data_IF_637862347310
#
_entry.id   IF_637862347310
#
_cell.length_a   1.000
_cell.length_b   1.000
_cell.length_c   1.000
_cell.angle_alpha   90.00
_cell.angle_beta   90.00
_cell.angle_gamma   90.00
#
_symmetry.space_group_name_H-M   'P 1'
#
loop_
_entity.id
_entity.type
_entity.pdbx_description
1 polymer ?
#
# COMPACT_ATOMS: atom_id res chain seq x y z
N UNK A 1 -8.62 -13.38 20.54
CA UNK A 1 -9.79 -12.84 21.76
C UNK A 1 -9.90 -13.69 22.93
N UNK A 2 -10.16 -12.67 23.67
CA UNK A 2 -10.79 -13.33 24.97
C UNK A 2 -12.54 -13.10 25.37
N UNK A 3 -12.90 -14.58 25.67
CA UNK A 3 -14.75 -14.46 26.10
C UNK A 3 -14.63 -13.25 27.09
N UNK A 4 -13.79 -12.59 27.77
CA UNK A 4 -14.22 -11.36 28.75
C UNK A 4 -14.05 -10.29 28.09
N UNK A 5 -13.28 -10.00 26.87
CA UNK A 5 -13.49 -9.08 25.76
C UNK A 5 -14.72 -8.77 25.23
N UNK A 6 -15.36 -9.83 25.13
CA UNK A 6 -16.42 -10.05 24.40
C UNK A 6 -17.57 -10.03 25.17
N UNK A 7 -17.38 -10.36 26.52
CA UNK A 7 -19.04 -9.98 27.56
C UNK A 7 -18.43 -8.62 28.27
N UNK A 8 -17.35 -7.58 28.28
CA UNK A 8 -17.06 -6.32 28.22
C UNK A 8 -17.95 -5.68 27.32
N UNK A 9 -17.37 -6.04 26.23
CA UNK A 9 -18.21 -5.20 24.84
C UNK A 9 -19.58 -5.05 25.17
N UNK A 10 -20.33 -6.38 24.70
CA UNK A 10 -21.69 -6.23 25.01
C UNK A 10 -22.60 -5.90 26.45
N UNK A 11 -21.79 -5.58 27.98
CA UNK A 11 -22.51 -5.52 28.91
C UNK A 11 -21.94 -4.23 28.03
N UNK A 12 -20.88 -2.99 28.07
CA UNK A 12 -21.10 -1.56 27.31
C UNK A 12 -22.12 -1.62 26.47
N UNK A 13 -22.36 -1.90 25.41
CA UNK A 13 -23.29 -1.79 24.56
C UNK A 13 -24.69 -1.98 25.54
N UNK A 14 -24.92 -2.94 26.44
CA UNK A 14 -26.25 -3.14 26.72
C UNK A 14 -26.60 -1.68 27.90
N UNK A 15 -25.45 -1.43 28.54
CA UNK A 15 -25.49 -0.27 29.56
C UNK A 15 -25.73 1.00 28.72
N UNK A 16 -25.36 1.52 27.46
CA UNK A 16 -25.41 2.67 26.74
C UNK A 16 -26.80 2.56 26.21
N UNK A 17 -27.62 1.30 25.58
CA UNK A 17 -29.15 1.11 24.92
C UNK A 17 -29.95 1.68 26.55
N UNK A 18 -29.48 1.31 27.82
CA UNK A 18 -30.97 1.38 29.11
C UNK A 18 -30.17 2.65 29.04
N UNK A 19 -29.09 3.11 29.26
CA UNK A 19 -28.83 4.98 29.22
C UNK A 19 -29.54 5.98 28.29
N UNK A 20 -29.67 5.43 27.40
CA UNK A 20 -30.25 6.27 25.86
C UNK A 20 -31.94 5.49 25.71
N UNK A 21 -32.37 5.29 26.58
CA UNK A 21 -33.50 4.74 26.51
C UNK A 21 -34.20 4.04 25.24
N UNK A 22 -33.40 3.15 24.38
CA UNK A 22 -33.20 2.24 23.83
C UNK A 22 -34.01 0.77 23.56
N UNK A 23 -34.99 0.62 22.97
CA UNK A 23 -35.22 -0.99 23.42
C UNK A 23 -34.94 -2.12 22.76
N UNK A 24 -34.14 -2.91 23.16
CA UNK A 24 -33.25 -3.76 22.45
C UNK A 24 -33.99 -5.04 21.55
N UNK A 25 -33.45 -5.02 20.56
CA UNK A 25 -33.68 -5.84 19.76
C UNK A 25 -33.05 -7.07 19.88
N UNK A 26 -33.63 -8.83 19.82
CA UNK A 26 -32.84 -9.54 19.90
C UNK A 26 -31.74 -9.96 18.82
N UNK A 27 -31.29 -9.17 17.03
CA UNK A 27 -30.25 -9.11 16.90
C UNK A 27 -29.70 -8.28 17.01
N UNK A 28 -29.31 -7.29 18.46
CA UNK A 28 -28.48 -6.58 18.81
C UNK A 28 -27.20 -6.74 19.68
N UNK A 29 -27.79 -8.17 19.80
CA UNK A 29 -26.61 -8.34 20.79
C UNK A 29 -25.99 -9.70 20.59
N UNK A 30 -24.81 -10.27 20.70
CA UNK A 30 -23.84 -11.57 20.50
C UNK A 30 -24.28 -11.96 21.31
N UNK A 31 -24.72 -12.70 22.80
CA UNK A 31 -25.22 -13.17 23.32
C UNK A 31 -26.44 -12.73 23.91
N UNK A 32 -27.18 -14.40 23.55
CA UNK A 32 -28.50 -14.38 24.23
C UNK A 32 -28.79 -13.96 26.10
N UNK A 33 -30.31 -13.27 26.01
CA UNK A 33 -30.41 -12.93 27.59
C UNK A 33 -29.96 -13.58 28.77
N UNK A 34 -30.07 -15.39 28.08
CA UNK A 34 -29.23 -16.30 29.05
C UNK A 34 -28.26 -16.41 29.73
N UNK A 35 -27.44 -16.35 28.10
CA UNK A 35 -26.27 -16.68 28.00
C UNK A 35 -25.49 -15.08 28.60
N UNK A 36 -25.97 -14.13 28.25
CA UNK A 36 -25.50 -12.94 28.99
C UNK A 36 -25.34 -12.68 30.50
N UNK A 37 -26.92 -13.43 31.33
CA UNK A 37 -26.83 -13.45 32.90
C UNK A 37 -25.83 -14.59 33.12
N UNK A 38 -25.65 -15.86 32.39
CA UNK A 38 -24.63 -16.30 32.99
C UNK A 38 -23.14 -15.87 33.11
N UNK A 39 -22.72 -15.56 31.71
CA UNK A 39 -21.53 -14.51 31.95
C UNK A 39 -21.44 -13.64 32.51
N UNK A 40 -22.07 -12.92 33.12
CA UNK A 40 -22.28 -11.84 34.11
C UNK A 40 -22.02 -12.71 35.12
N UNK A 41 -22.70 -13.45 35.42
CA UNK A 41 -22.59 -14.51 37.22
C UNK A 41 -20.84 -15.18 37.48
N UNK A 42 -19.79 -15.15 36.15
CA UNK A 42 -18.42 -15.49 35.96
C UNK A 42 -18.04 -13.86 36.60
N UNK A 43 -18.03 -13.51 35.56
CA UNK A 43 -16.93 -11.92 35.65
C UNK A 43 -18.01 -10.96 36.57
N UNK A 44 -18.71 -10.67 36.49
CA UNK A 44 -19.48 -9.53 37.13
C UNK A 44 -20.42 -9.55 38.77
N UNK A 45 -19.24 -10.74 39.45
CA UNK A 45 -20.24 -10.86 41.06
C UNK A 45 -20.70 -9.93 41.70
N UNK A 46 -20.63 -8.77 41.69
CA UNK A 46 -21.45 -7.93 42.16
C UNK A 46 -22.02 -7.20 41.92
N UNK A 47 -22.74 -7.66 40.38
CA UNK A 47 -23.77 -7.18 39.71
C UNK A 47 -25.01 -7.76 39.88
N UNK A 48 -26.09 -7.23 40.05
CA UNK A 48 -27.39 -8.58 40.21
C UNK A 48 -27.46 -9.40 39.17
N UNK A 49 -27.63 -10.56 39.22
CA UNK A 49 -27.45 -11.69 37.93
C UNK A 49 -28.87 -12.73 38.40
N UNK A 50 -29.62 -12.70 36.97
CA UNK A 50 -30.99 -13.27 37.18
C UNK A 50 -30.67 -15.00 36.74
N UNK A 51 -30.36 -15.64 37.62
CA UNK A 51 -29.89 -16.63 38.04
C UNK A 51 -30.80 -17.87 38.07
N UNK A 52 -32.34 -17.20 37.46
CA UNK A 52 -33.61 -18.81 36.82
C UNK A 52 -33.20 -18.39 35.48
N UNK A 53 -32.47 -18.18 34.47
CA UNK A 53 -32.54 -17.48 33.07
C UNK A 53 -31.41 -18.76 32.79
N UNK A 54 -30.27 -19.69 33.17
CA UNK A 54 -29.62 -21.05 33.08
C UNK A 54 -29.80 -21.49 34.18
N UNK A 55 -29.21 -23.01 34.01
CA UNK A 55 -28.55 -23.89 34.93
C UNK A 55 -27.77 -23.80 35.94
N UNK A 56 -28.42 -24.35 36.93
CA UNK A 56 -27.51 -23.57 38.45
C UNK A 56 -26.11 -24.29 38.41
N UNK A 57 -25.08 -23.45 38.72
CA UNK A 57 -23.43 -24.12 38.87
C UNK A 57 -23.39 -23.63 40.01
N UNK A 58 -23.03 -24.68 40.81
CA UNK A 58 -21.93 -24.27 42.20
C UNK A 58 -20.95 -23.50 41.85
N UNK A 59 -20.29 -22.92 43.06
CA UNK A 59 -19.02 -21.81 43.23
C UNK A 59 -18.45 -22.56 42.54
N UNK A 60 -17.63 -23.71 42.55
CA UNK A 60 -16.37 -24.67 42.41
C UNK A 60 -16.32 -24.85 40.80
N UNK A 61 -17.53 -24.97 40.75
CA UNK A 61 -17.98 -25.41 38.58
C UNK A 61 -17.83 -23.93 38.46
N UNK A 62 -18.48 -23.01 38.60
CA UNK A 62 -18.35 -22.09 38.16
C UNK A 62 -17.24 -21.11 38.10
N UNK A 63 -16.02 -21.43 38.60
CA UNK A 63 -14.81 -20.76 38.49
C UNK A 63 -13.69 -21.61 38.06
N UNK A 64 -14.22 -23.00 37.90
CA UNK A 64 -13.54 -24.10 37.01
C UNK A 64 -13.78 -23.64 35.57
N UNK A 65 -15.43 -23.49 35.12
CA UNK A 65 -15.75 -22.93 33.77
C UNK A 65 -14.59 -21.88 33.93
N UNK A 66 -15.06 -20.64 34.51
CA UNK A 66 -14.46 -19.39 33.73
C UNK A 66 -12.82 -19.76 33.62
N UNK A 67 -12.08 -20.12 34.44
CA UNK A 67 -10.54 -20.79 34.56
C UNK A 67 -10.41 -21.43 32.75
N UNK A 68 -10.96 -22.52 32.47
CA UNK A 68 -11.19 -22.83 31.46
C UNK A 68 -11.59 -22.10 30.43
N UNK A 69 -12.50 -21.14 29.87
CA UNK A 69 -12.94 -19.95 29.01
C UNK A 69 -11.80 -19.00 29.13
N UNK A 70 -11.13 -18.66 30.58
CA UNK A 70 -9.99 -17.01 30.02
C UNK A 70 -9.05 -18.31 29.57
N UNK A 71 -8.72 -19.43 29.88
CA UNK A 71 -7.06 -19.48 29.10
C UNK A 71 -7.71 -19.77 28.05
N UNK A 72 -8.92 -20.02 27.19
CA UNK A 72 -8.77 -20.34 25.51
C UNK A 72 -8.73 -18.80 25.00
N UNK A 73 -7.71 -18.98 23.87
CA UNK A 73 -7.06 -17.85 23.34
C UNK A 73 -8.31 -19.17 22.21
N UNK A 74 -8.89 -17.62 21.56
CA UNK A 74 -10.22 -18.07 20.37
C UNK A 74 -9.86 -18.84 18.77
N UNK A 75 -7.83 -18.13 19.17
CA UNK A 75 -7.72 -18.25 17.59
C UNK A 75 -7.61 -19.53 16.96
N UNK A 76 -7.92 -19.64 15.53
CA UNK A 76 -7.74 -20.72 14.68
C UNK A 76 -6.94 -22.62 15.56
N UNK A 77 -5.91 -22.30 16.19
CA UNK A 77 -5.11 -23.14 16.57
C UNK A 77 -5.55 -24.11 17.72
N UNK A 78 -6.56 -24.10 18.71
CA UNK A 78 -7.00 -24.02 20.07
C UNK A 78 -8.42 -24.59 20.40
N UNK A 79 -9.12 -24.76 19.10
CA UNK A 79 -10.41 -24.51 19.26
C UNK A 79 -10.78 -26.25 19.35
N UNK A 80 -10.18 -26.72 19.19
CA UNK A 80 -10.33 -28.50 19.47
C UNK A 80 -10.16 -28.63 20.91
N UNK A 81 -9.88 -27.83 21.81
CA UNK A 81 -9.13 -28.14 23.16
C UNK A 81 -10.43 -27.97 24.39
N UNK A 82 -11.07 -27.42 23.89
CA UNK A 82 -12.18 -26.59 24.95
C UNK A 82 -13.63 -27.74 25.61
N UNK A 83 -13.66 -28.04 24.04
CA UNK A 83 -14.84 -29.37 24.41
C UNK A 83 -14.67 -30.79 25.10
N UNK A 84 -13.48 -31.08 24.55
CA UNK A 84 -12.68 -31.88 25.65
C UNK A 84 -11.78 -31.41 27.24
N UNK A 85 -12.12 -30.65 27.56
CA UNK A 85 -11.74 -29.98 28.73
C UNK A 85 -12.80 -29.85 29.34
N UNK A 86 -14.20 -29.69 28.60
CA UNK A 86 -15.31 -29.34 29.50
C UNK A 86 -15.88 -31.03 29.59
N UNK A 87 -15.62 -31.53 28.98
CA UNK A 87 -16.41 -33.16 29.27
C UNK A 87 -15.18 -33.59 30.64
N UNK A 88 -14.40 -33.08 31.36
CA UNK A 88 -13.49 -33.58 32.26
C UNK A 88 -14.07 -32.56 33.43
N UNK A 89 -14.77 -31.65 33.33
CA UNK A 89 -15.93 -31.09 34.64
C UNK A 89 -16.71 -31.69 34.81
N UNK A 90 -17.48 -31.74 36.25
CA UNK A 90 -18.74 -32.32 36.21
C UNK A 90 -19.62 -31.87 36.46
N UNK A 91 -20.30 -32.11 35.01
CA UNK A 91 -21.94 -31.32 34.14
C UNK A 91 -22.63 -32.23 34.29
N UNK A 92 -23.71 -31.70 34.92
CA UNK A 92 -25.10 -32.51 34.22
C UNK A 92 -25.47 -32.52 32.88
N UNK A 93 -26.21 -32.89 32.76
CA UNK A 93 -26.60 -33.04 31.14
C UNK A 93 -27.01 -31.31 30.49
N UNK A 94 -27.91 -30.97 31.31
CA UNK A 94 -28.62 -29.75 31.08
C UNK A 94 -27.51 -28.48 30.77
N UNK A 95 -26.87 -28.37 32.22
CA UNK A 95 -25.03 -27.78 31.99
C UNK A 95 -24.52 -27.92 31.08
N UNK A 96 -23.99 -28.96 30.43
CA UNK A 96 -23.63 -29.24 29.67
C UNK A 96 -24.05 -28.95 28.01
N UNK A 97 -24.97 -29.40 27.95
CA UNK A 97 -26.03 -28.88 26.32
C UNK A 97 -26.06 -27.24 26.21
N UNK A 98 -25.82 -26.62 27.43
CA UNK A 98 -26.03 -24.92 27.42
C UNK A 98 -24.70 -24.69 27.45
N UNK A 99 -23.43 -24.75 28.04
CA UNK A 99 -22.20 -24.38 27.15
C UNK A 99 -21.68 -24.88 26.17
N UNK A 100 -22.15 -26.04 25.95
CA UNK A 100 -22.13 -26.66 24.16
C UNK A 100 -22.58 -25.35 23.10
N UNK A 101 -24.04 -24.81 23.51
CA UNK A 101 -24.55 -23.96 22.58
C UNK A 101 -24.09 -22.31 22.33
N UNK A 102 -23.30 -22.53 24.03
CA UNK A 102 -22.63 -21.10 23.95
C UNK A 102 -20.98 -21.24 23.19
N UNK A 103 -20.55 -22.22 23.37
CA UNK A 103 -18.93 -22.32 22.26
C UNK A 103 -19.70 -22.55 20.61
N UNK A 104 -20.56 -23.41 20.45
CA UNK A 104 -20.93 -22.82 18.89
C UNK A 104 -21.49 -21.95 18.49
N UNK A 105 -22.18 -20.89 19.08
CA UNK A 105 -22.21 -19.57 19.04
C UNK A 105 -21.00 -18.42 18.87
N UNK A 106 -20.08 -18.99 19.46
CA UNK A 106 -18.76 -18.16 19.55
C UNK A 106 -17.82 -18.69 18.64
N UNK A 107 -17.99 -20.32 17.76
CA UNK A 107 -17.03 -20.46 16.76
C UNK A 107 -18.12 -19.97 15.73
N UNK A 108 -19.47 -19.71 15.50
CA UNK A 108 -19.79 -18.88 14.48
C UNK A 108 -19.93 -17.20 14.63
N UNK A 109 -19.36 -16.94 15.36
CA UNK A 109 -19.00 -15.14 15.78
C UNK A 109 -17.74 -14.63 15.14
N UNK A 110 -16.47 -15.76 15.38
CA UNK A 110 -15.18 -15.78 14.88
C UNK A 110 -15.63 -16.01 13.43
N UNK A 111 -16.31 -16.79 12.65
CA UNK A 111 -16.06 -17.09 11.30
C UNK A 111 -16.83 -15.76 10.46
N UNK A 112 -17.86 -14.82 10.92
CA UNK A 112 -18.87 -14.10 10.68
C UNK A 112 -17.69 -12.50 10.79
N UNK A 113 -16.72 -13.03 11.77
CA UNK A 113 -16.16 -11.73 11.96
C UNK A 113 -14.89 -11.98 11.01
N UNK A 114 -14.23 -12.97 11.12
CA UNK A 114 -12.98 -13.52 10.05
C UNK A 114 -13.64 -13.44 8.52
N UNK A 115 -14.48 -13.43 8.16
CA UNK A 115 -15.18 -13.31 6.81
C UNK A 115 -15.38 -11.88 6.63
N UNK A 116 -16.04 -11.08 7.49
CA UNK A 116 -16.43 -9.49 7.54
C UNK A 116 -15.09 -8.81 7.84
N UNK A 117 -13.82 -9.02 8.58
CA UNK A 117 -12.51 -8.46 8.32
C UNK A 117 -11.89 -8.88 7.07
N UNK A 118 -11.59 -9.95 6.58
CA UNK A 118 -11.27 -10.37 5.30
C UNK A 118 -11.60 -9.68 4.55
N UNK A 119 -12.85 -8.99 3.94
CA UNK A 119 -13.80 -8.53 3.08
C UNK A 119 -13.59 -6.89 3.57
N UNK A 120 -13.22 -6.22 4.57
CA UNK A 120 -13.13 -5.26 5.27
C UNK A 120 -11.82 -5.10 4.87
N UNK A 121 -10.85 -6.01 5.02
CA UNK A 121 -8.94 -4.97 4.67
C UNK A 121 -9.48 -5.39 3.73
N UNK A 122 -9.61 -6.05 1.97
CA UNK A 122 -9.51 -5.82 0.79
C UNK A 122 -10.37 -4.43 0.41
N UNK A 123 -11.35 -4.45 1.53
CA UNK A 123 -12.31 -3.28 0.43
C UNK A 123 -11.83 -1.90 1.38
N UNK A 124 -10.98 -1.78 2.15
CA UNK A 124 -10.43 -0.67 2.99
C UNK A 124 -9.17 -0.11 2.01
N UNK A 125 -8.56 -1.43 1.51
CA UNK A 125 -7.35 -1.23 0.66
C UNK A 125 -7.92 -0.30 -0.82
N UNK A 126 -9.24 -1.22 -1.26
CA UNK A 126 -9.77 -0.79 -2.62
C UNK A 126 -10.06 0.79 -2.63
N UNK A 127 -11.00 1.36 -1.28
CA UNK A 127 -10.99 2.59 -0.97
C UNK A 127 -10.36 3.62 -0.66
N UNK A 128 -9.06 3.22 -1.03
CA UNK A 128 -7.85 3.87 -0.63
C UNK A 128 -7.25 4.63 -2.07
N UNK A 129 -7.88 3.96 -2.82
CA UNK A 129 -7.15 4.00 -4.52
C UNK A 129 -8.89 4.49 -5.32
N UNK A 130 -9.97 4.88 -4.56
CA UNK A 130 -10.81 5.33 -5.10
C UNK A 130 -10.61 6.66 -5.81
N UNK A 131 -9.51 7.76 -5.33
CA UNK A 131 -9.37 9.01 -5.51
C UNK A 131 -8.22 8.75 -7.03
N UNK A 132 -7.59 7.58 -6.94
CA UNK A 132 -6.38 7.53 -7.74
C UNK A 132 -7.00 6.90 -9.27
N UNK A 133 -8.22 5.86 -8.59
CA UNK A 133 -9.05 5.77 -10.31
C UNK A 133 -9.74 6.66 -10.84
N UNK A 134 -10.58 7.45 -9.88
CA UNK A 134 -10.92 8.83 -10.30
C UNK A 134 -10.29 9.75 -11.04
N UNK A 135 -8.60 9.95 -10.58
CA UNK A 135 -7.76 10.73 -11.41
C UNK A 135 -7.50 10.35 -12.65
N UNK A 136 -7.04 9.10 -12.70
CA UNK A 136 -6.82 8.40 -13.86
C UNK A 136 -7.88 8.68 -14.79
N UNK A 137 -9.26 8.17 -14.88
CA UNK A 137 -9.94 8.08 -15.43
C UNK A 137 -10.15 9.66 -16.13
N UNK A 138 -10.36 10.79 -15.56
CA UNK A 138 -10.65 11.66 -15.79
C UNK A 138 -8.93 12.14 -16.32
N UNK A 139 -7.59 12.22 -16.31
CA UNK A 139 -7.13 12.21 -17.43
C UNK A 139 -7.10 11.47 -18.64
N UNK A 140 -7.52 10.46 -18.73
CA UNK A 140 -8.29 9.56 -19.68
C UNK A 140 -8.78 10.32 -20.54
N UNK A 141 -10.28 10.79 -19.95
CA UNK A 141 -11.21 11.68 -20.39
C UNK A 141 -11.14 12.87 -20.96
N UNK A 142 -9.60 13.66 -20.19
CA UNK A 142 -9.29 14.89 -20.68
C UNK A 142 -8.75 15.14 -21.88
N UNK A 143 -7.43 14.07 -21.58
CA UNK A 143 -6.52 14.21 -22.76
C UNK A 143 -6.14 12.58 -23.51
N UNK A 144 -6.94 11.62 -23.53
CA UNK A 144 -6.89 10.53 -24.48
C UNK A 144 -5.82 9.71 -24.17
N UNK A 145 -4.70 9.84 -23.89
CA UNK A 145 -3.50 9.19 -23.67
C UNK A 145 -2.96 8.30 -22.75
N UNK A 146 -3.86 7.93 -22.08
CA UNK A 146 -3.87 6.34 -20.90
C UNK A 146 -3.93 4.95 -21.14
N UNK A 147 -3.08 3.87 -20.34
CA UNK A 147 -3.01 3.09 -20.16
C UNK A 147 -3.90 1.99 -19.20
N UNK A 148 -4.81 2.68 -19.29
CA UNK A 148 -6.28 2.15 -18.61
C UNK A 148 -6.66 1.04 -19.32
N UNK A 149 -6.95 -0.68 -18.54
CA UNK A 149 -7.05 -1.38 -18.87
C UNK A 149 -8.51 -1.58 -19.22
N UNK A 150 -9.29 -2.73 -18.86
CA UNK A 150 -10.96 -2.49 -18.65
C UNK A 150 -11.35 -3.11 -18.01
N UNK A 151 -10.57 -3.27 -17.39
CA UNK A 151 -10.20 -3.75 -15.53
C UNK A 151 -10.74 -2.46 -14.77
N UNK A 152 -9.76 -1.13 -14.86
CA UNK A 152 -9.71 -0.10 -14.53
C UNK A 152 -10.37 1.22 -15.35
N UNK A 153 -11.00 1.11 -16.21
CA UNK A 153 -11.92 1.85 -16.87
C UNK A 153 -13.49 2.44 -16.30
N UNK A 154 -13.75 3.32 -15.70
CA UNK A 154 -15.19 3.43 -14.87
C UNK A 154 -15.83 4.02 -16.58
N UNK A 155 -17.34 3.35 -16.39
CA UNK A 155 -18.08 3.77 -16.94
C UNK A 155 -18.45 5.17 -17.04
N UNK A 156 -18.97 5.95 -18.28
CA UNK A 156 -19.57 7.68 -17.67
C UNK A 156 -20.55 7.35 -16.42
N UNK A 157 -21.07 6.66 -15.80
CA UNK A 157 -22.13 6.57 -14.96
C UNK A 157 -21.48 6.37 -13.44
N UNK A 158 -20.69 5.55 -13.47
CA UNK A 158 -19.13 5.73 -12.29
C UNK A 158 -18.31 6.75 -12.07
N UNK A 159 -17.72 7.35 -13.52
CA UNK A 159 -16.96 8.72 -13.06
C UNK A 159 -17.89 9.55 -13.02
N UNK A 160 -18.94 9.77 -13.12
CA UNK A 160 -20.24 10.83 -12.72
C UNK A 160 -20.65 11.01 -11.23
N UNK A 161 -20.30 9.49 -10.55
CA UNK A 161 -20.82 9.03 -9.44
C UNK A 161 -19.49 10.02 -8.56
N UNK A 162 -18.44 9.45 -8.94
CA UNK A 162 -17.19 9.77 -8.23
C UNK A 162 -16.91 10.94 -8.16
N UNK A 163 -17.24 12.21 -9.30
CA UNK A 163 -17.10 13.39 -9.67
C UNK A 163 -18.37 14.17 -8.57
N UNK A 164 -19.08 14.00 -8.37
CA UNK A 164 -20.28 14.35 -7.67
C UNK A 164 -19.79 13.85 -6.19
N UNK A 165 -19.08 13.23 -5.71
CA UNK A 165 -18.70 13.17 -4.70
C UNK A 165 -17.20 14.24 -4.43
N UNK A 166 -16.34 13.85 -5.18
CA UNK A 166 -14.60 14.54 -4.94
C UNK A 166 -15.21 16.70 -5.58
N UNK A 167 -16.35 17.24 -6.68
CA UNK A 167 -16.15 18.04 -6.67
C UNK A 167 -17.05 19.36 -5.89
N UNK A 168 -17.73 18.54 -4.72
CA UNK A 168 -18.39 19.24 -3.36
C UNK A 168 -19.79 20.10 -4.35
N UNK A 169 -20.00 19.79 -5.78
CA UNK A 169 -21.03 20.88 -6.66
C UNK A 169 -22.05 20.34 -6.20
N UNK A 170 -22.44 19.51 -5.26
CA UNK A 170 -23.66 18.82 -5.45
C UNK A 170 -24.55 19.24 -3.83
N UNK A 171 -23.61 20.13 -3.15
CA UNK A 171 -24.15 20.75 -1.83
C UNK A 171 -25.38 21.51 -1.80
N UNK A 172 -25.83 21.86 -2.95
CA UNK A 172 -26.86 22.94 -3.20
C UNK A 172 -27.99 21.85 -3.74
N UNK A 173 -27.78 20.63 -3.87
CA UNK A 173 -29.13 20.43 -4.35
C UNK A 173 -29.12 18.79 -3.63
N UNK A 174 -30.75 18.34 -3.83
CA UNK A 174 -31.52 17.84 -2.70
C UNK A 174 -31.38 15.88 -3.26
N UNK A 175 -31.49 15.86 -4.62
CA UNK A 175 -31.22 14.82 -4.97
C UNK A 175 -30.09 14.77 -6.34
N UNK A 176 -29.43 13.53 -6.50
CA UNK A 176 -28.54 13.87 -7.92
C UNK A 176 -29.10 12.59 -8.58
N UNK A 177 -29.06 12.32 -10.04
CA UNK A 177 -29.62 11.34 -10.78
C UNK A 177 -28.03 10.48 -11.59
N UNK A 178 -27.51 9.38 -11.23
CA UNK A 178 -26.30 9.01 -11.71
C UNK A 178 -26.99 7.59 -12.88
N UNK A 179 -27.22 7.80 -13.76
CA UNK A 179 -27.58 6.61 -14.66
C UNK A 179 -29.22 6.26 -14.66
N UNK A 180 -29.68 5.25 -13.94
CA UNK A 180 -30.97 4.81 -13.43
C UNK A 180 -31.23 4.73 -12.24
N UNK A 181 -29.87 5.73 -11.35
CA UNK A 181 -29.62 5.24 -10.02
C UNK A 181 -30.10 6.63 -9.32
N UNK A 182 -30.67 7.10 -8.33
CA UNK A 182 -30.95 8.40 -7.41
C UNK A 182 -30.38 8.35 -6.27
N UNK A 183 -29.40 9.07 -6.03
CA UNK A 183 -29.14 9.60 -4.11
C UNK A 183 -29.29 10.55 -4.24
N UNK A 184 -29.73 10.61 -2.73
CA UNK A 184 -29.77 11.75 -1.60
C UNK A 184 -28.58 12.35 -1.35
N UNK A 185 -29.01 13.73 -1.00
CA UNK A 185 -27.87 14.35 -0.28
C UNK A 185 -27.50 13.20 0.99
N UNK A 186 -27.84 12.96 1.76
CA UNK A 186 -27.13 12.12 2.59
C UNK A 186 -26.45 10.70 2.47
N UNK A 187 -26.95 10.42 1.53
CA UNK A 187 -26.63 9.03 0.73
C UNK A 187 -25.00 9.60 0.10
N UNK A 188 -24.86 10.30 -0.30
CA UNK A 188 -24.01 11.05 -1.35
C UNK A 188 -22.83 11.21 -0.18
N UNK A 189 -23.16 12.02 1.25
CA UNK A 189 -22.54 12.80 2.35
C UNK A 189 -22.09 10.94 2.89
N UNK A 190 -22.72 10.43 3.32
CA UNK A 190 -22.45 8.64 3.92
C UNK A 190 -21.62 8.13 2.90
N UNK A 191 -21.37 8.20 1.41
CA UNK A 191 -20.56 7.25 0.30
C UNK A 191 -18.88 8.67 0.70
N UNK A 192 -19.29 10.14 1.00
CA UNK A 192 -18.08 10.45 1.04
C UNK A 192 -17.15 10.32 2.53
N UNK A 193 -17.87 9.77 3.08
CA UNK A 193 -17.56 10.15 4.70
C UNK A 193 -16.79 8.31 4.83
N UNK A 194 -17.38 7.33 4.05
CA UNK A 194 -16.55 6.16 3.83
C UNK A 194 -15.69 6.48 2.99
N UNK A 195 -15.68 6.85 1.53
CA UNK A 195 -14.06 7.19 1.18
C UNK A 195 -13.23 7.99 1.66
N UNK A 196 -13.86 8.79 2.55
CA UNK A 196 -12.82 9.78 3.01
C UNK A 196 -12.09 9.86 4.65
N UNK A 197 -12.53 8.93 5.59
CA UNK A 197 -12.66 8.13 7.10
C UNK A 197 -12.12 6.94 6.66
N UNK A 198 -12.16 6.21 5.95
CA UNK A 198 -12.50 4.40 5.77
C UNK A 198 -12.92 3.86 6.81
N UNK A 199 -14.25 4.79 7.50
CA UNK A 199 -15.18 4.13 8.50
C UNK A 199 -16.42 4.11 8.22
N UNK A 200 -16.83 3.30 8.64
CA UNK A 200 -18.62 2.98 8.27
C UNK A 200 -19.93 3.77 8.85
N UNK A 201 -20.12 4.95 8.81
CA UNK A 201 -20.82 5.44 9.46
C UNK A 201 -22.35 4.99 10.02
N UNK A 202 -22.79 4.92 11.24
CA UNK A 202 -24.16 3.78 11.56
C UNK A 202 -25.24 4.25 10.56
N UNK A 203 -25.29 5.20 10.23
CA UNK A 203 -26.63 5.94 9.71
C UNK A 203 -26.84 6.80 8.51
N UNK A 204 -26.74 5.41 7.64
CA UNK A 204 -28.08 6.18 6.28
C UNK A 204 -27.38 4.96 5.25
N UNK A 205 -28.35 3.98 5.06
CA UNK A 205 -28.41 2.90 4.05
C UNK A 205 -28.51 3.59 2.82
N UNK A 206 -27.99 2.73 2.27
CA UNK A 206 -27.79 3.16 0.60
C UNK A 206 -28.86 1.70 0.26
N UNK A 207 -29.50 1.16 -0.93
CA UNK A 207 -30.27 0.40 -1.36
C UNK A 207 -28.99 -0.93 -2.14
N UNK A 208 -29.74 -1.86 -2.40
CA UNK A 208 -29.11 -2.85 -2.79
C UNK A 208 -28.19 -2.60 -4.09
N UNK A 209 -29.38 -1.96 -5.17
CA UNK A 209 -29.01 -1.38 -6.95
C UNK A 209 -27.70 -0.35 -6.50
N UNK A 210 -27.64 0.51 -5.49
CA UNK A 210 -26.42 1.83 -5.24
C UNK A 210 -25.49 0.76 -4.51
N UNK A 211 -25.47 0.12 -3.58
CA UNK A 211 -24.57 -0.55 -3.00
C UNK A 211 -23.72 -1.46 -4.12
N UNK A 212 -24.26 -2.48 -4.97
CA UNK A 212 -23.96 -3.34 -6.09
C UNK A 212 -23.41 -2.28 -6.96
N UNK A 213 -23.71 -0.99 -7.15
CA UNK A 213 -22.96 0.21 -8.46
C UNK A 213 -21.56 0.36 -7.25
N UNK A 214 -21.55 0.70 -6.29
CA UNK A 214 -20.38 1.02 -5.22
C UNK A 214 -19.55 0.07 -5.04
N UNK A 215 -20.01 -1.53 -5.02
CA UNK A 215 -19.41 -2.74 -5.21
C UNK A 215 -18.22 -2.45 -6.53
N UNK A 216 -18.95 -2.54 -7.55
CA UNK A 216 -18.27 -2.59 -9.05
C UNK A 216 -17.13 -1.25 -9.25
N UNK A 217 -17.60 -0.23 -8.17
CA UNK A 217 -16.12 0.32 -7.95
C UNK A 217 -15.26 0.12 -7.41
N UNK A 218 -15.71 -0.16 -6.82
CA UNK A 218 -14.08 -1.17 -5.49
C UNK A 218 -13.72 -2.30 -6.03
N UNK A 219 -14.51 -2.91 -6.57
CA UNK A 219 -13.66 -3.88 -7.62
C UNK A 219 -12.35 -3.79 -8.71
N UNK A 220 -12.91 -2.03 -9.58
CA UNK A 220 -12.10 -1.91 -10.45
C UNK A 220 -10.96 -1.66 -9.71
N UNK A 221 -10.84 -0.66 -8.13
CA UNK A 221 -9.87 -0.27 -7.51
C UNK A 221 -8.93 -1.30 -6.46
N UNK A 222 -10.00 -3.04 -6.57
CA UNK A 222 -8.67 -3.77 -6.24
C UNK A 222 -7.88 -4.19 -7.24
N UNK A 223 -8.17 -4.13 -8.30
CA UNK A 223 -7.37 -4.32 -9.57
C UNK A 223 -6.08 -3.42 -9.47
N UNK A 224 -6.31 -2.49 -9.21
CA UNK A 224 -4.87 -1.54 -8.61
C UNK A 224 -3.98 -1.78 -7.60
N UNK A 225 -4.62 -2.83 -6.95
CA UNK A 225 -3.78 -3.70 -5.74
C UNK A 225 -2.62 -4.72 -6.34
N UNK A 226 -3.88 -5.64 -7.03
CA UNK A 226 -4.00 -6.62 -8.02
C UNK A 226 -2.47 -6.76 -8.69
N UNK A 227 -1.50 -5.94 -9.08
CA UNK A 227 -0.04 -5.82 -9.60
C UNK A 227 0.67 -6.77 -8.32
N UNK A 228 0.42 -7.59 -8.06
CA UNK A 228 1.43 -8.86 -7.63
C UNK A 228 2.80 -8.89 -8.42
N UNK A 229 3.73 -8.33 -7.77
CA UNK A 229 4.65 -8.43 -8.43
C UNK A 229 5.11 -9.90 -9.10
N UNK A 230 5.23 -10.09 -10.43
CA UNK A 230 5.57 -11.36 -11.54
C UNK A 230 6.93 -11.97 -10.31
N UNK A 231 6.82 -13.16 -9.81
CA UNK A 231 7.50 -13.81 -9.44
C UNK A 231 9.25 -13.76 -9.89
N UNK A 232 10.12 -12.67 -9.64
CA UNK A 232 10.74 -12.63 -9.91
C UNK A 232 11.92 -13.48 -10.68
N UNK A 233 12.13 -13.52 -11.49
CA UNK A 233 12.83 -13.85 -12.46
C UNK A 233 14.79 -13.68 -12.17
N UNK A 234 15.69 -13.84 -10.97
CA UNK A 234 16.88 -13.88 -10.63
C UNK A 234 17.52 -13.30 -11.85
N UNK A 235 17.82 -12.48 -12.31
CA UNK A 235 18.92 -12.82 -13.49
C UNK A 235 20.59 -12.77 -13.25
N UNK A 236 21.27 -13.28 -13.40
CA UNK A 236 22.55 -13.40 -13.12
C UNK A 236 23.22 -11.88 -14.22
N UNK A 237 24.82 -11.81 -14.06
CA UNK A 237 24.92 -10.73 -14.31
C UNK A 237 25.48 -10.71 -15.96
N UNK A 238 25.63 -12.31 -16.37
CA UNK A 238 25.78 -12.48 -17.38
C UNK A 238 24.64 -12.80 -17.93
N UNK A 239 23.54 -12.62 -17.77
CA UNK A 239 21.99 -12.79 -18.38
C UNK A 239 21.31 -11.05 -18.31
N UNK A 240 21.67 -9.93 -17.55
CA UNK A 240 21.54 -8.85 -17.63
C UNK A 240 22.74 -8.29 -18.86
N UNK A 241 23.90 -8.99 -18.94
CA UNK A 241 24.95 -8.56 -20.03
C UNK A 241 24.31 -9.01 -21.52
N UNK A 242 24.07 -9.73 -21.52
CA UNK A 242 23.44 -10.62 -23.09
C UNK A 242 22.25 -10.10 -23.72
N UNK A 243 21.04 -9.45 -21.97
CA UNK A 243 20.07 -8.31 -22.69
C UNK A 243 20.16 -6.92 -23.19
N UNK A 244 21.08 -6.16 -22.52
CA UNK A 244 21.90 -4.99 -22.96
C UNK A 244 22.58 -4.91 -23.54
N UNK A 245 23.10 -6.26 -24.39
CA UNK A 245 24.26 -6.39 -25.65
C UNK A 245 22.85 -6.64 -26.98
N UNK A 246 21.51 -7.04 -26.45
CA UNK A 246 21.03 -7.74 -27.72
C UNK A 246 19.86 -6.71 -27.72
N UNK A 247 19.55 -5.45 -27.19
CA UNK A 247 18.50 -4.49 -26.82
C UNK A 247 19.07 -3.25 -28.65
N UNK A 248 20.44 -3.67 -28.74
CA UNK A 248 21.43 -2.82 -30.06
C UNK A 248 20.69 -3.27 -31.22
N UNK A 249 19.82 -3.93 -31.58
CA UNK A 249 19.58 -4.56 -32.47
C UNK A 249 18.45 -4.49 -32.80
N UNK A 250 17.32 -4.19 -31.96
CA UNK A 250 15.97 -4.41 -32.89
C UNK A 250 14.74 -2.66 -32.05
N UNK A 251 14.94 -2.12 -32.63
CA UNK A 251 13.84 -0.42 -32.46
C UNK A 251 12.04 -1.02 -31.95
N UNK A 252 12.01 -1.48 -30.96
CA UNK A 252 11.04 -2.12 -30.41
C UNK A 252 10.95 -2.06 -29.10
N UNK A 253 10.73 -0.66 -28.54
CA UNK A 253 11.32 -1.00 -26.84
C UNK A 253 10.16 -0.93 -26.29
N UNK A 254 9.53 -1.99 -25.97
CA UNK A 254 8.81 -2.54 -24.49
C UNK A 254 9.15 -3.34 -23.64
N UNK A 255 10.74 -3.22 -23.84
CA UNK A 255 11.38 -3.76 -22.27
C UNK A 255 11.19 -2.81 -21.40
N UNK A 256 10.90 -3.98 -20.31
CA UNK A 256 11.10 -2.74 -19.04
C UNK A 256 12.28 -2.79 -18.34
N UNK A 257 13.81 -3.46 -19.30
CA UNK A 257 14.86 -2.91 -19.08
C UNK A 257 15.44 -1.84 -20.23
N UNK A 258 14.89 -0.72 -20.86
CA UNK A 258 15.49 -0.03 -22.05
C UNK A 258 16.08 0.87 -21.24
N UNK A 259 16.59 1.06 -20.47
CA UNK A 259 17.93 1.77 -19.81
C UNK A 259 19.10 0.51 -19.59
N UNK A 260 20.42 1.34 -20.04
CA UNK A 260 21.26 0.43 -20.12
C UNK A 260 22.16 0.78 -18.69
N UNK A 261 21.53 -0.51 -17.68
CA UNK A 261 21.91 -0.26 -16.20
C UNK A 261 24.03 -0.36 -16.28
N UNK A 262 24.54 -0.89 -17.73
CA UNK A 262 25.96 -0.27 -17.13
C UNK A 262 26.29 0.71 -18.52
N UNK A 263 27.51 1.14 -17.66
CA UNK A 263 28.18 2.14 -18.69
C UNK A 263 28.89 1.45 -19.78
N UNK A 264 29.39 2.19 -20.58
CA UNK A 264 30.11 1.86 -22.18
C UNK A 264 31.40 1.18 -21.43
N UNK A 265 31.95 1.64 -20.15
CA UNK A 265 32.93 1.09 -19.53
C UNK A 265 33.03 -0.19 -19.43
N UNK A 266 31.75 -0.97 -18.65
CA UNK A 266 31.58 -1.43 -17.52
C UNK A 266 30.90 -2.47 -18.92
N UNK A 267 30.23 -2.42 -19.95
CA UNK A 267 29.51 -3.08 -21.03
C UNK A 267 30.79 -3.75 -21.90
N UNK A 268 31.67 -3.07 -22.26
CA UNK A 268 33.29 -3.43 -22.46
C UNK A 268 33.98 -4.44 -21.39
N UNK A 269 34.01 -3.94 -20.12
CA UNK A 269 34.52 -4.95 -19.31
C UNK A 269 33.48 -6.07 -19.37
N UNK A 270 32.71 -6.46 -19.48
CA UNK A 270 31.92 -7.51 -19.29
C UNK A 270 31.98 -8.15 -20.54
N UNK A 271 31.70 -8.11 -21.48
CA UNK A 271 31.97 -8.05 -23.33
C UNK A 271 33.78 -9.26 -22.94
N UNK A 272 34.31 -8.31 -22.42
CA UNK A 272 35.75 -9.10 -22.66
C UNK A 272 35.81 -10.77 -21.50
N UNK A 273 34.93 -10.30 -20.45
CA UNK A 273 34.70 -11.24 -19.33
C UNK A 273 34.34 -12.57 -20.18
N UNK A 274 32.92 -11.87 -20.26
CA UNK A 274 31.16 -13.54 -21.01
C UNK A 274 32.21 -13.78 -22.56
N UNK A 275 33.12 -13.09 -22.96
CA UNK A 275 33.62 -13.43 -24.79
C UNK A 275 35.49 -14.05 -24.74
N UNK A 276 35.55 -14.39 -23.53
CA UNK A 276 36.66 -14.55 -23.56
C UNK A 276 37.98 -14.03 -24.02
N UNK A 277 38.04 -12.75 -23.56
CA UNK A 277 38.76 -12.01 -24.58
C UNK A 277 39.98 -12.13 -23.79
N UNK A 278 41.59 -11.77 -24.66
CA UNK A 278 42.74 -12.36 -23.74
C UNK A 278 43.54 -11.18 -22.75
N UNK A 279 43.01 -9.70 -23.08
CA UNK A 279 43.02 -9.09 -22.98
C UNK A 279 42.48 -7.40 -23.24
N UNK A 280 42.06 -6.58 -22.36
CA UNK A 280 41.31 -5.66 -22.57
C UNK A 280 41.86 -4.14 -22.31
N UNK A 281 42.09 -3.11 -22.37
CA UNK A 281 42.08 -1.95 -21.95
C UNK A 281 41.09 -1.10 -21.29
N UNK A 282 40.66 -0.17 -20.47
CA UNK A 282 39.24 0.39 -20.28
C UNK A 282 40.00 1.82 -19.29
N UNK A 283 40.04 2.89 -20.21
CA UNK A 283 40.82 4.07 -19.74
C UNK A 283 42.45 4.06 -19.40
N UNK A 284 42.74 3.92 -18.23
CA UNK A 284 44.00 3.80 -18.04
C UNK A 284 44.41 2.67 -17.23
N UNK A 285 43.26 1.61 -17.15
CA UNK A 285 43.35 0.90 -16.77
C UNK A 285 43.35 -0.32 -17.53
N UNK A 286 44.22 -1.48 -17.25
CA UNK A 286 44.40 -2.57 -17.94
C UNK A 286 44.29 -3.80 -17.25
N UNK A 287 43.59 -5.30 -17.79
CA UNK A 287 43.25 -6.28 -17.51
C UNK A 287 43.92 -7.32 -18.12
N UNK A 288 44.43 -7.99 -17.44
CA UNK A 288 45.14 -9.30 -17.93
C UNK A 288 44.28 -10.85 -18.19
N UNK A 289 44.59 -11.54 -19.04
CA UNK A 289 43.86 -12.47 -18.87
C UNK A 289 43.50 -13.53 -17.60
N UNK A 290 44.46 -13.31 -16.69
CA UNK A 290 44.16 -14.26 -14.80
C UNK A 290 43.07 -13.18 -14.13
N UNK A 291 43.19 -11.79 -14.44
CA UNK A 291 41.96 -10.95 -13.86
C UNK A 291 40.36 -11.33 -14.63
N UNK A 292 40.57 -11.33 -15.71
CA UNK A 292 39.14 -11.46 -16.65
C UNK A 292 38.86 -12.80 -16.53
N UNK A 293 39.55 -13.56 -16.03
CA UNK A 293 39.43 -15.12 -15.82
C UNK A 293 38.65 -15.19 -14.24
N UNK A 294 39.38 -14.73 -13.30
CA UNK A 294 38.70 -14.26 -11.94
C UNK A 294 37.55 -13.63 -11.77
N UNK A 295 37.49 -12.69 -12.86
CA UNK A 295 36.13 -11.98 -12.65
C UNK A 295 34.87 -12.53 -13.21
N UNK A 296 35.26 -13.42 -14.23
CA UNK A 296 34.05 -14.34 -14.53
C UNK A 296 34.03 -15.42 -13.42
N UNK A 297 34.80 -16.23 -13.04
CA UNK A 297 34.25 -16.83 -11.98
C UNK A 297 33.43 -15.96 -11.09
N UNK A 298 33.82 -14.68 -10.61
CA UNK A 298 32.99 -14.20 -9.48
C UNK A 298 31.76 -13.70 -10.30
N UNK A 299 31.49 -13.59 -11.37
CA UNK A 299 30.10 -13.25 -12.11
C UNK A 299 29.10 -14.31 -12.39
N UNK A 300 29.89 -15.87 -12.37
CA UNK A 300 29.25 -16.87 -12.72
C UNK A 300 29.02 -17.95 -11.84
N UNK A 301 29.65 -17.48 -10.43
CA UNK A 301 29.54 -18.75 -9.56
C UNK A 301 29.64 -18.07 -8.25
N UNK A 302 29.28 -16.79 -8.13
CA UNK A 302 28.94 -16.05 -7.17
C UNK A 302 29.70 -15.74 -6.14
N UNK A 303 31.10 -15.65 -6.47
CA UNK A 303 32.08 -16.29 -5.56
C UNK A 303 32.68 -14.27 -4.91
N UNK A 304 32.25 -14.28 -3.40
CA UNK A 304 32.41 -13.23 -2.67
C UNK A 304 33.58 -12.22 -3.29
N UNK A 305 33.15 -10.83 -3.81
CA UNK A 305 33.50 -10.58 -4.39
C UNK A 305 34.95 -9.86 -3.70
N UNK A 306 35.24 -9.81 -2.38
CA UNK A 306 36.25 -9.63 -1.13
C UNK A 306 37.28 -10.31 -1.51
N UNK A 307 37.37 -11.67 -1.93
CA UNK A 307 38.14 -12.63 -2.35
C UNK A 307 38.96 -12.32 -3.39
N UNK A 308 38.05 -11.78 -4.57
CA UNK A 308 38.92 -11.65 -5.56
C UNK A 308 39.45 -10.49 -6.14
N UNK A 309 38.93 -9.50 -5.16
CA UNK A 309 39.20 -7.97 -5.33
C UNK A 309 41.11 -7.36 -5.24
N UNK A 310 41.70 -8.29 -4.25
CA UNK A 310 43.28 -8.11 -4.31
C UNK A 310 43.84 -8.38 -5.52
N UNK A 311 42.93 -8.73 -6.52
CA UNK A 311 43.82 -8.95 -7.91
C UNK A 311 43.72 -7.63 -8.80
N UNK A 312 43.02 -6.90 -8.36
CA UNK A 312 42.91 -5.64 -8.98
C UNK A 312 43.39 -4.66 -8.00
N UNK A 313 43.97 -3.01 -9.32
CA UNK A 313 43.71 -2.02 -8.67
C UNK A 313 42.51 -1.43 -8.36
N UNK A 314 42.90 -0.21 -6.99
CA UNK A 314 41.94 0.77 -6.69
C UNK A 314 41.30 0.86 -7.72
N UNK A 315 41.38 1.73 -8.89
CA UNK A 315 40.52 2.23 -10.04
C UNK A 315 39.93 1.33 -10.76
N UNK A 316 40.40 -0.13 -10.53
CA UNK A 316 39.96 -1.15 -11.55
C UNK A 316 38.84 -1.74 -10.47
N UNK A 317 39.16 -1.85 -9.22
CA UNK A 317 37.68 -2.08 -8.04
C UNK A 317 36.69 -1.55 -8.11
N UNK A 318 36.50 -0.07 -8.13
CA UNK A 318 35.53 1.18 -8.27
C UNK A 318 34.73 0.62 -9.63
N UNK A 319 34.63 0.39 -10.67
CA UNK A 319 34.22 -0.23 -11.59
C UNK A 319 33.73 -1.53 -11.42
N UNK A 320 34.72 -2.44 -11.12
CA UNK A 320 34.03 -3.78 -10.57
C UNK A 320 32.94 -4.08 -9.51
N UNK A 321 33.29 -3.29 -8.30
CA UNK A 321 31.96 -3.03 -7.64
C UNK A 321 31.00 -2.02 -7.79
N UNK A 322 30.94 -1.53 -9.16
CA UNK A 322 29.59 -0.78 -9.64
C UNK A 322 29.42 -1.22 -10.29
N UNK A 323 29.46 -2.41 -11.13
CA UNK A 323 28.78 -3.94 -11.42
C UNK A 323 28.02 -4.64 -10.44
N UNK A 324 29.24 -5.16 -9.67
CA UNK A 324 27.88 -5.80 -8.51
C UNK A 324 26.77 -4.93 -7.70
N UNK A 325 27.37 -3.79 -7.43
CA UNK A 325 26.13 -2.77 -6.51
C UNK A 325 24.91 -2.72 -7.62
N UNK A 326 25.01 -2.66 -9.10
CA UNK A 326 23.78 -2.55 -10.31
C UNK A 326 23.11 -3.83 -10.18
N UNK A 327 23.79 -5.25 -9.87
CA UNK A 327 23.47 -6.49 -9.70
C UNK A 327 22.21 -6.57 -8.76
N UNK A 328 23.44 -6.48 -7.35
CA UNK A 328 22.57 -6.63 -6.04
C UNK A 328 21.35 -5.63 -6.15
N UNK A 329 21.38 -4.29 -6.18
CA UNK A 329 20.32 -3.58 -6.73
C UNK A 329 19.16 -3.92 -7.42
N UNK A 330 18.97 -4.63 -8.39
CA UNK A 330 17.68 -5.38 -9.20
C UNK A 330 17.53 -6.15 -8.41
N UNK A 331 17.53 -7.01 -7.09
CA UNK A 331 17.13 -7.93 -6.27
C UNK A 331 17.05 -7.85 -4.75
N UNK A 332 17.61 -6.49 -4.23
CA UNK A 332 16.86 -5.99 -3.03
C UNK A 332 15.60 -4.92 -3.17
N UNK A 333 14.35 -5.91 -2.93
CA UNK A 333 13.26 -5.48 -2.57
C UNK A 333 13.02 -6.78 -1.86
N UNK A 334 13.85 -6.16 -0.20
CA UNK A 334 13.41 -6.58 0.67
C UNK A 334 12.89 -6.08 1.71
N UNK A 335 11.60 -5.57 1.69
CA UNK A 335 11.11 -4.63 2.77
C UNK A 335 11.77 -4.59 3.89
N UNK A 336 13.01 -3.85 4.14
CA UNK A 336 13.59 -3.30 5.34
C UNK A 336 12.67 -2.21 6.88
N UNK A 337 11.30 -3.36 6.62
CA UNK A 337 10.39 -2.67 7.75
C UNK A 337 10.72 -2.07 9.12
N UNK A 338 11.81 -0.94 9.06
CA UNK A 338 12.33 -0.23 10.06
C UNK A 338 12.84 0.77 9.84
N UNK A 339 12.65 2.31 8.50
CA UNK A 339 13.12 2.76 8.67
C UNK A 339 11.79 4.09 7.96
N UNK A 340 11.77 5.06 9.26
CA UNK A 340 10.81 6.01 8.95
C UNK A 340 11.42 6.95 7.82
N UNK A 341 11.35 6.42 6.77
CA UNK A 341 11.11 6.83 5.24
C UNK A 341 10.06 7.61 4.88
N UNK A 342 10.47 8.56 4.45
CA UNK A 342 9.42 9.97 4.41
C UNK A 342 8.49 9.12 2.76
N UNK A 343 7.33 8.68 2.97
CA UNK A 343 6.49 8.34 1.88
C UNK A 343 6.08 9.95 1.22
N UNK A 344 6.76 10.73 1.19
CA UNK A 344 6.77 11.87 0.31
C UNK A 344 6.33 11.51 -1.92
N UNK A 345 5.38 11.79 -1.82
CA UNK A 345 4.60 11.71 -3.53
C UNK A 345 4.75 13.56 -3.89
N UNK A 346 5.93 13.62 -4.53
CA UNK A 346 6.54 14.66 -5.10
C UNK A 346 5.47 15.15 -6.07
N UNK A 347 4.65 14.05 -7.19
CA UNK A 347 3.54 14.56 -8.19
C UNK A 347 2.17 15.24 -7.63
N UNK A 348 1.85 14.18 -6.07
CA UNK A 348 0.94 14.94 -5.37
C UNK A 348 1.33 16.83 -4.99
N UNK A 349 2.25 17.01 -4.60
CA UNK A 349 2.78 18.38 -4.25
C UNK A 349 2.62 19.23 -5.53
N UNK A 350 3.67 18.74 -6.87
CA UNK A 350 3.46 19.29 -8.03
C UNK A 350 2.19 19.73 -8.74
N UNK A 351 1.04 18.48 -8.38
CA UNK A 351 -0.43 18.94 -9.46
C UNK A 351 -1.11 19.81 -7.78
N UNK A 352 -0.59 19.76 -6.65
CA UNK A 352 -1.43 20.50 -5.64
C UNK A 352 -0.75 22.50 -5.82
N UNK A 353 0.65 22.51 -6.36
CA UNK A 353 0.93 23.80 -6.83
C UNK A 353 0.65 24.02 -8.18
N UNK A 354 0.56 23.51 -8.70
CA UNK A 354 -0.14 23.82 -10.21
C UNK A 354 -1.68 24.44 -10.22
N UNK A 355 -2.65 23.84 -9.15
CA UNK A 355 -3.99 24.33 -8.82
C UNK A 355 -3.53 25.68 -8.00
N UNK A 356 -2.90 25.95 -7.33
CA UNK A 356 -2.73 27.05 -6.87
C UNK A 356 -2.27 28.15 -7.52
N UNK A 357 -1.21 27.73 -8.88
CA UNK A 357 -0.69 28.55 -9.76
C UNK A 357 -1.88 29.17 -10.90
N UNK A 358 -3.09 28.17 -11.05
CA UNK A 358 -4.22 28.39 -11.93
C UNK A 358 -4.89 29.56 -11.68
N UNK A 359 -5.24 29.04 -10.10
CA UNK A 359 -6.31 29.98 -9.02
C UNK A 359 -5.54 31.42 -9.55
N UNK A 360 -4.22 31.36 -8.69
CA UNK A 360 -3.31 32.68 -9.02
C UNK A 360 -3.93 33.48 -10.21
N UNK A 361 -3.79 33.10 -11.29
CA UNK A 361 -3.66 33.64 -12.68
C UNK A 361 -5.01 33.83 -13.20
N UNK A 362 -5.97 32.98 -12.62
CA UNK A 362 -7.63 33.26 -12.59
C UNK A 362 -8.11 34.44 -12.00
N UNK A 363 -7.96 34.23 -10.64
CA UNK A 363 -8.79 34.98 -9.72
C UNK A 363 -7.68 36.50 -9.38
N UNK A 364 -6.53 36.55 -9.24
CA UNK A 364 -5.71 37.08 -8.78
C UNK A 364 -5.13 37.44 -7.52
N UNK A 365 -5.65 35.99 -6.91
CA UNK A 365 -5.34 35.79 -5.43
C UNK A 365 -4.97 34.53 -4.84
N UNK A 366 -4.01 34.11 -4.43
CA UNK A 366 -3.74 32.52 -3.28
C UNK A 366 -4.62 32.44 -2.30
N UNK A 367 -5.36 31.34 -1.82
CA UNK A 367 -5.94 30.62 -1.27
C UNK A 367 -4.38 30.15 -0.17
N UNK A 368 -3.46 30.19 -0.71
CA UNK A 368 -2.66 29.53 0.21
C UNK A 368 -0.49 29.63 -0.58
N UNK A 369 0.23 30.00 0.39
CA UNK A 369 1.76 30.28 -0.28
C UNK A 369 2.25 29.10 -1.10
N UNK A 370 2.34 29.78 -2.43
CA UNK A 370 3.05 28.37 -3.40
C UNK A 370 4.38 27.43 -2.97
N UNK A 371 4.67 26.33 -3.10
CA UNK A 371 5.43 25.12 -2.50
C UNK A 371 6.22 25.11 -3.20
N UNK A 372 6.41 25.16 -4.63
CA UNK A 372 7.69 25.25 -4.95
C UNK A 372 7.94 26.76 -5.61
N UNK A 373 9.07 27.31 -5.44
CA UNK A 373 9.05 28.65 -6.52
C UNK A 373 8.89 27.97 -7.67
N UNK A 374 9.51 29.31 -8.69
CA UNK A 374 9.07 28.98 -10.47
C UNK A 374 9.89 27.79 -11.16
N UNK A 375 11.18 27.84 -10.45
CA UNK A 375 12.05 27.43 -11.21
C UNK A 375 12.19 25.87 -10.55
N UNK A 376 11.60 25.54 -9.84
CA UNK A 376 11.18 24.22 -9.05
C UNK A 376 10.66 23.78 -9.78
N UNK A 377 9.12 24.08 -9.89
CA UNK A 377 7.64 24.48 -10.69
C UNK A 377 8.15 23.56 -12.30
N UNK A 378 9.05 24.79 -12.99
CA UNK A 378 9.23 24.82 -14.41
C UNK A 378 10.40 23.29 -14.43
N UNK A 379 11.16 22.63 -13.20
CA UNK A 379 11.52 21.24 -13.70
C UNK A 379 10.67 20.42 -13.03
N UNK A 380 9.81 20.57 -12.98
CA UNK A 380 8.85 19.79 -12.43
C UNK A 380 7.77 19.36 -13.53
N UNK A 381 7.36 20.61 -13.67
CA UNK A 381 6.61 20.80 -15.31
C UNK A 381 6.89 20.21 -16.32
N UNK A 382 8.67 19.98 -16.32
CA UNK A 382 9.36 19.72 -18.00
C UNK A 382 9.77 18.04 -17.42
N UNK A 383 9.23 17.52 -16.10
CA UNK A 383 9.55 15.85 -16.12
C UNK A 383 8.07 15.50 -15.91
N UNK A 384 7.21 15.79 -15.36
CA UNK A 384 5.80 15.44 -15.72
C UNK A 384 4.81 15.66 -16.83
N UNK A 385 5.26 16.55 -17.57
CA UNK A 385 4.53 17.34 -18.78
C UNK A 385 5.41 16.44 -19.65
N UNK A 386 6.10 15.51 -19.55
CA UNK A 386 7.11 14.75 -21.04
C UNK A 386 7.93 15.48 -21.58
N UNK A 387 8.21 16.76 -21.35
CA UNK A 387 9.19 17.62 -22.49
C UNK A 387 10.36 16.81 -22.16
N UNK A 388 10.59 17.93 -23.53
CA UNK A 388 11.63 16.89 -24.67
C UNK A 388 13.22 17.36 -23.84
N UNK A 389 13.13 18.89 -23.47
CA UNK A 389 14.37 19.39 -22.29
C UNK A 389 13.78 20.55 -21.27
N UNK A 390 14.84 20.62 -20.00
CA UNK A 390 14.41 21.54 -19.34
C UNK A 390 15.99 22.28 -19.42
N UNK A 391 16.02 24.27 -19.43
CA UNK A 391 17.00 24.63 -19.36
C UNK A 391 16.55 25.98 -18.33
N UNK A 392 17.93 26.17 -17.52
CA UNK A 392 17.67 27.43 -16.64
C UNK A 392 19.46 27.74 -17.01
N UNK A 393 19.31 28.97 -16.92
CA UNK A 393 20.66 29.84 -17.50
C UNK A 393 21.05 30.62 -16.48
N UNK A 394 20.78 30.59 -14.85
CA UNK A 394 21.12 31.25 -13.92
C UNK A 394 21.94 30.09 -13.46
N UNK A 395 21.25 29.14 -13.18
CA UNK A 395 21.48 27.89 -12.08
C UNK A 395 22.60 26.85 -13.23
N UNK A 396 22.62 27.19 -13.99
CA UNK A 396 23.22 26.31 -15.38
C UNK A 396 23.07 25.47 -15.46
N UNK A 397 21.94 25.04 -15.55
CA UNK A 397 20.96 23.86 -15.04
C UNK A 397 20.59 23.57 -16.98
N UNK A 398 20.92 22.33 -17.83
CA UNK A 398 20.60 21.91 -18.73
C UNK A 398 20.28 20.77 -18.94
N UNK A 399 19.10 19.99 -19.09
CA UNK A 399 18.70 18.54 -18.84
C UNK A 399 18.21 18.45 -20.15
N UNK A 400 18.26 16.97 -20.77
CA UNK A 400 17.48 16.49 -22.35
C UNK A 400 16.87 15.46 -21.33
N UNK A 401 16.04 15.23 -22.78
CA UNK A 401 14.99 13.86 -21.96
C UNK A 401 15.41 12.91 -21.15
N UNK A 402 16.63 11.77 -21.57
CA UNK A 402 16.62 11.48 -20.44
C UNK A 402 17.38 11.73 -19.52
N UNK A 403 17.83 12.76 -18.95
CA UNK A 403 17.63 13.35 -17.54
C UNK A 403 16.89 13.57 -16.65
N UNK A 404 15.41 14.06 -17.27
CA UNK A 404 14.46 13.99 -16.89
C UNK A 404 13.76 12.84 -16.31
N UNK A 405 13.75 12.05 -17.39
CA UNK A 405 13.36 10.75 -16.76
C UNK A 405 14.46 10.38 -15.67
N UNK A 406 15.43 10.25 -15.68
CA UNK A 406 15.95 10.12 -14.61
C UNK A 406 15.62 10.82 -13.08
N UNK A 407 14.72 12.16 -13.47
CA UNK A 407 14.43 12.58 -12.63
C UNK A 407 13.35 11.89 -11.77
N UNK A 408 12.14 11.89 -12.40
CA UNK A 408 11.01 10.91 -12.44
C UNK A 408 11.12 9.86 -11.97
N UNK A 409 12.25 8.68 -11.98
CA UNK A 409 12.72 7.60 -11.33
C UNK A 409 12.80 8.12 -9.77
N UNK A 410 13.62 8.97 -9.78
CA UNK A 410 14.17 9.88 -8.41
C UNK A 410 12.86 9.92 -7.51
N UNK A 411 11.63 10.74 -8.49
CA UNK A 411 10.46 11.22 -7.66
C UNK A 411 9.49 9.45 -7.01
N UNK A 412 9.62 8.50 -7.72
CA UNK A 412 8.45 7.16 -8.09
C UNK A 412 9.53 6.81 -6.99
N UNK A 413 11.10 6.59 -6.65
CA UNK A 413 11.64 5.60 -6.01
C UNK A 413 12.09 6.60 -4.89
N UNK A 414 12.05 7.75 -4.08
CA UNK A 414 12.19 8.55 -2.99
C UNK A 414 12.96 7.80 -2.41
N UNK A 415 12.62 6.93 -1.63
CA UNK A 415 12.86 6.24 -0.35
C UNK A 415 14.17 5.94 -0.68
N UNK A 416 14.40 4.79 -1.75
CA UNK A 416 15.58 4.48 -2.05
C UNK A 416 16.52 5.62 -2.57
N UNK A 417 16.23 6.33 -2.93
CA UNK A 417 16.69 7.77 -3.57
C UNK A 417 17.61 8.22 -2.20
N UNK A 418 16.83 8.52 -0.92
CA UNK A 418 17.37 9.21 0.02
C UNK A 418 18.07 8.16 1.12
N UNK A 419 17.93 6.78 0.85
CA UNK A 419 18.90 5.92 1.52
C UNK A 419 19.95 5.50 1.03
N UNK A 420 20.65 6.34 -0.11
CA UNK A 420 21.70 5.87 -1.01
C UNK A 420 21.71 4.43 -1.87
N UNK A 421 20.13 4.27 -1.81
CA UNK A 421 20.27 2.86 -2.23
C UNK A 421 19.82 3.02 -3.35
N UNK A 422 19.72 3.94 -4.34
CA UNK A 422 19.36 4.32 -5.71
C UNK A 422 20.55 5.31 -6.29
N UNK A 423 21.20 5.23 -7.08
CA UNK A 423 22.57 5.95 -7.62
C UNK A 423 21.93 6.28 -9.19
N UNK A 424 21.71 7.73 -8.78
CA UNK A 424 20.95 7.97 -10.65
C UNK A 424 22.51 9.60 -10.65
N UNK A 425 23.19 9.03 -11.86
CA UNK A 425 24.09 10.07 -12.39
C UNK A 425 23.31 11.12 -13.05
N UNK A 426 23.52 12.15 -12.23
CA UNK A 426 22.87 14.04 -12.85
C UNK A 426 24.27 14.84 -12.85
N UNK A 427 24.19 15.48 -13.62
CA UNK A 427 24.96 16.77 -13.87
C UNK A 427 25.30 17.63 -12.34
N UNK A 428 26.58 17.91 -11.62
CA UNK A 428 26.21 18.34 -10.42
C UNK A 428 25.51 19.35 -9.93
N UNK A 429 25.16 20.11 -10.74
CA UNK A 429 24.22 21.27 -10.34
C UNK A 429 22.74 20.72 -10.47
N UNK A 430 22.56 19.97 -11.28
CA UNK A 430 21.09 19.17 -11.78
C UNK A 430 20.92 18.61 -10.11
N UNK A 431 21.64 17.81 -9.98
CA UNK A 431 21.62 16.72 -8.30
C UNK A 431 21.51 17.77 -7.66
N UNK A 432 22.34 18.62 -7.19
CA UNK A 432 21.86 19.99 -5.73
C UNK A 432 20.59 20.44 -6.11
N UNK A 433 19.63 20.72 -7.04
CA UNK A 433 18.51 21.30 -7.37
C UNK A 433 17.98 20.28 -7.52
N UNK A 434 17.86 19.01 -7.76
CA UNK A 434 16.62 18.30 -7.77
C UNK A 434 16.53 17.88 -5.99
N UNK A 435 17.72 17.31 -5.16
CA UNK A 435 17.87 17.49 -3.95
C UNK A 435 17.42 18.50 -3.06
N UNK A 436 17.41 19.92 -3.61
CA UNK A 436 16.51 21.36 -2.86
C UNK A 436 15.20 21.22 -2.96
N UNK A 437 14.68 21.14 -4.20
CA UNK A 437 13.32 20.40 -5.02
C UNK A 437 12.88 19.18 -3.30
N UNK A 438 13.56 18.35 -3.33
CA UNK A 438 13.62 17.11 -2.76
C UNK A 438 12.80 17.64 -1.29
N UNK A 439 13.85 18.41 -0.52
CA UNK A 439 13.90 18.73 0.80
C UNK A 439 12.48 20.33 1.15
N UNK A 440 12.81 20.61 -0.41
CA UNK A 440 11.55 21.71 -0.53
C UNK A 440 9.88 20.56 0.21
N UNK A 441 9.87 19.86 -1.17
CA UNK A 441 8.40 18.49 -0.74
C UNK A 441 8.64 18.10 0.92
N UNK A 442 9.52 17.84 1.31
CA UNK A 442 9.73 17.44 3.01
C UNK A 442 9.23 18.50 3.59
N UNK A 443 9.57 19.65 3.59
CA UNK A 443 9.55 20.72 4.58
C UNK A 443 7.98 21.26 4.33
N UNK A 444 7.04 20.81 3.20
CA UNK A 444 5.89 21.31 3.23
C UNK A 444 5.11 19.77 3.21
N UNK A 445 5.62 18.90 3.64
CA UNK A 445 4.79 17.60 3.96
C UNK A 445 3.96 17.71 5.21
N UNK A 446 2.81 18.31 5.32
CA UNK A 446 1.95 18.01 6.46
C UNK A 446 2.51 16.80 8.03
N UNK A 447 3.07 16.48 7.99
CA UNK A 447 3.76 15.40 9.50
C UNK A 447 2.18 15.80 9.82
N UNK A 448 1.29 14.76 9.81
CA UNK A 448 0.07 14.68 10.44
C UNK A 448 0.08 12.77 11.31
#
# INVERSE_FOLDING_TARGET
MHLIELYTLENNDRLDLVEHNISPEPGDFIFSKNEYEFLKSLYDKNVPCDVSLFPKFSEEIAKEIKALLDECDFNEKNRSSIKDLLEKVDLNEEQLNFIQQLISKLDEIETDWEFEDENRWELIESLKNISVLFMMNEIEREFGDGELTSATTLTDNEFKLLSIIHEDESKNKAEEKVGDLTFNLAQLDYIREIITTLEYPENTPLNVQQEDFILNILEKCSHLNEEEPNEFHTFSIQELFEIESASSITQDDSSIFADNNFSKAELKLLDAVFNNKGFIRIGDSKYSKKQLESLRGAFNEEIEWDSVKKYFSESQQELISHIFIVYDNQFLIEDDGDSEETKIDIEVFYLMDQIERNEIENIGSSISSLIFDDVQYALLDAVFKNKKSFKDDLLKINLKKNELDKIEKIFDQLPLYQSDKLVISLPKNAKKFVDSLIQTAIVNDPKI
#
